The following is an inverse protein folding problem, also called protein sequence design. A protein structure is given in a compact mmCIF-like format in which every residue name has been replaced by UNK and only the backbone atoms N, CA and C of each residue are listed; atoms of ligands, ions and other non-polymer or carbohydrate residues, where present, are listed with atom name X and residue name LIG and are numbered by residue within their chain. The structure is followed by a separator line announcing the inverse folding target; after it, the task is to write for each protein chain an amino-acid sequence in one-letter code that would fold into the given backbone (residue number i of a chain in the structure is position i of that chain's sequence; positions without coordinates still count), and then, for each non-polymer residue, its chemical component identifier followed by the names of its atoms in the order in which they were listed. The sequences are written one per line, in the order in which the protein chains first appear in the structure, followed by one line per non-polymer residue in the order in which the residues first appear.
data_IF_694881907762
#
_entry.id   IF_694881907762
#
_cell.length_a   1.000
_cell.length_b   1.000
_cell.length_c   1.000
_cell.angle_alpha   90.00
_cell.angle_beta   90.00
_cell.angle_gamma   90.00
#
_symmetry.space_group_name_H-M   'P 1'
#
loop_
_entity.id
_entity.type
_entity.pdbx_description
1 polymer ?
#
# COMPACT_ATOMS: atom_id res chain seq x y z
N UNK A 1 -6.33 22.42 -26.53
CA UNK A 1 -7.16 22.45 -25.87
C UNK A 1 -7.37 20.92 -25.63
N UNK A 2 -7.71 19.99 -26.44
CA UNK A 2 -8.61 19.22 -25.91
C UNK A 2 -7.32 18.22 -26.11
N UNK A 3 -6.34 18.40 -25.97
CA UNK A 3 -4.72 17.97 -25.99
C UNK A 3 -4.47 18.50 -24.37
N UNK A 4 -4.33 19.29 -24.26
CA UNK A 4 -4.06 19.07 -22.61
C UNK A 4 -4.94 18.41 -21.84
N UNK A 5 -6.22 18.20 -22.22
CA UNK A 5 -6.97 17.83 -21.16
C UNK A 5 -6.68 15.87 -21.83
N UNK A 6 -6.37 15.93 -22.78
CA UNK A 6 -6.13 14.61 -22.94
C UNK A 6 -4.56 14.17 -22.12
N UNK A 7 -3.86 14.94 -22.00
CA UNK A 7 -2.60 14.68 -21.20
C UNK A 7 -2.62 14.95 -19.93
N UNK A 8 -4.06 15.38 -19.42
CA UNK A 8 -3.98 15.42 -18.11
C UNK A 8 -4.33 13.76 -17.46
N UNK A 9 -3.61 12.91 -17.95
CA UNK A 9 -3.65 11.76 -17.43
C UNK A 9 -4.44 11.51 -16.12
N UNK A 10 -5.15 10.55 -16.16
CA UNK A 10 -5.97 10.19 -15.15
C UNK A 10 -4.67 9.41 -14.05
N UNK A 11 -4.13 10.59 -13.48
CA UNK A 11 -3.66 10.34 -11.83
C UNK A 11 -4.08 8.74 -10.91
N UNK A 12 -3.60 7.75 -10.81
CA UNK A 12 -4.34 6.46 -10.24
C UNK A 12 -3.44 6.81 -8.59
N UNK A 13 -4.51 7.15 -7.84
CA UNK A 13 -4.19 7.37 -6.48
C UNK A 13 -3.42 6.35 -5.91
N UNK A 14 -2.34 6.08 -5.04
CA UNK A 14 -1.78 4.92 -4.74
C UNK A 14 -3.21 4.26 -3.54
N UNK A 15 -2.95 3.10 -3.50
CA UNK A 15 -3.48 2.62 -2.84
C UNK A 15 -3.83 2.27 -1.45
N UNK A 16 -5.26 2.71 -0.84
CA UNK A 16 -5.23 3.15 0.63
C UNK A 16 -5.42 1.75 1.46
N UNK A 17 -5.82 0.34 0.20
CA UNK A 17 -6.40 -0.90 1.15
C UNK A 17 -5.34 -1.54 -0.13
N UNK A 18 -4.88 -2.96 0.62
CA UNK A 18 -4.87 -4.31 0.58
C UNK A 18 -5.22 -5.24 1.09
N UNK A 19 -5.28 -6.34 -0.16
CA UNK A 19 -6.39 -7.39 0.49
C UNK A 19 -5.26 -8.38 0.55
N UNK A 20 -4.78 -9.17 1.70
CA UNK A 20 -3.50 -9.76 1.60
C UNK A 20 -4.17 -11.22 1.08
N UNK A 21 -2.87 -11.93 0.47
CA UNK A 21 -2.80 -13.06 -0.12
C UNK A 21 -2.24 -14.33 0.28
N UNK A 22 -2.34 -15.33 0.23
CA UNK A 22 -1.77 -16.42 0.61
C UNK A 22 0.00 -16.30 0.42
N UNK A 23 0.46 -16.41 1.42
CA UNK A 23 2.10 -16.33 1.63
C UNK A 23 2.69 -17.46 0.15
N UNK A 24 1.74 -18.55 -0.49
CA UNK A 24 2.24 -19.47 -1.29
C UNK A 24 2.20 -18.31 -2.48
N UNK A 25 1.17 -17.56 -3.02
CA UNK A 25 0.97 -16.56 -4.03
C UNK A 25 1.66 -15.73 -4.13
N UNK A 26 2.21 -14.50 -2.99
CA UNK A 26 2.50 -13.71 -2.90
C UNK A 26 4.10 -13.30 -2.37
N UNK A 27 3.90 -14.07 -1.52
CA UNK A 27 4.88 -14.30 -0.11
C UNK A 27 4.40 -12.78 0.55
N UNK A 28 2.35 -12.92 1.12
CA UNK A 28 2.59 -11.38 1.65
C UNK A 28 2.89 -11.86 3.34
N UNK A 29 3.92 -10.43 3.68
CA UNK A 29 4.18 -10.28 5.02
C UNK A 29 4.39 -8.84 4.98
N UNK A 30 4.43 -8.38 6.63
CA UNK A 30 4.39 -6.93 6.58
C UNK A 30 5.82 -6.06 5.56
N UNK A 31 6.45 -7.16 5.90
CA UNK A 31 7.72 -6.77 5.00
C UNK A 31 8.01 -6.74 3.93
N UNK A 32 7.76 -7.66 3.60
CA UNK A 32 7.20 -7.46 1.62
C UNK A 32 6.58 -6.75 1.27
N UNK A 33 5.01 -6.41 1.92
CA UNK A 33 4.14 -5.74 1.49
C UNK A 33 4.78 -3.87 1.60
N UNK A 34 5.35 -3.77 2.49
CA UNK A 34 5.63 -2.72 2.49
C UNK A 34 6.85 -1.94 1.36
N UNK A 35 7.51 -2.96 1.36
CA UNK A 35 8.42 -2.93 0.15
C UNK A 35 7.92 -2.38 -1.62
N UNK A 36 7.02 -2.88 -1.49
CA UNK A 36 6.20 -2.85 -2.96
C UNK A 36 6.25 -1.29 -3.28
N UNK A 37 6.17 -1.24 -4.32
CA UNK A 37 6.54 0.16 -4.96
C UNK A 37 5.22 1.25 -4.54
N UNK A 38 3.87 0.58 -4.31
CA UNK A 38 2.99 1.19 -4.23
C UNK A 38 1.90 1.45 -2.93
N UNK A 39 3.13 0.97 -2.31
CA UNK A 39 3.06 0.92 -0.77
C UNK A 39 3.85 1.71 -0.51
N UNK A 40 4.99 1.78 -0.02
CA UNK A 40 5.96 2.53 0.40
C UNK A 40 7.50 2.45 -0.40
N UNK A 41 7.49 0.99 -0.83
CA UNK A 41 8.82 1.56 -1.48
C UNK A 41 10.01 1.28 -0.78
N UNK A 42 9.46 0.74 0.64
CA UNK A 42 10.67 0.54 1.60
C UNK A 42 10.34 -0.36 2.32
N UNK A 43 10.35 -1.91 2.59
CA UNK A 43 10.30 -2.78 3.66
C UNK A 43 10.68 -2.27 5.17
N UNK A 44 11.55 -1.55 5.20
CA UNK A 44 12.17 -1.19 7.05
C UNK A 44 10.18 -0.21 7.31
N UNK A 45 9.77 0.11 6.08
CA UNK A 45 8.91 0.79 6.92
C UNK A 45 7.62 0.45 7.37
N UNK A 46 7.89 -1.35 7.72
CA UNK A 46 6.51 -2.02 7.36
C UNK A 46 5.86 -1.76 9.02
N UNK A 47 6.63 -1.35 9.98
CA UNK A 47 5.94 -1.20 11.24
C UNK A 47 4.85 -0.10 11.26
N UNK A 48 4.84 0.63 10.33
CA UNK A 48 3.92 1.60 9.95
C UNK A 48 2.51 1.06 9.71
N UNK A 49 2.83 -0.18 8.61
CA UNK A 49 1.60 -1.27 8.46
C UNK A 49 0.81 -1.62 9.63
N UNK A 50 1.54 -2.15 10.19
CA UNK A 50 1.47 -3.14 11.38
C UNK A 50 0.70 -2.64 12.76
N UNK A 51 0.83 -0.92 12.90
CA UNK A 51 0.66 -0.19 14.20
C UNK A 51 -0.80 -0.06 13.31
N UNK A 52 -0.80 0.14 12.67
CA UNK A 52 -2.58 0.61 11.88
C UNK A 52 -3.06 -0.41 11.26
N UNK A 53 -2.90 -1.60 11.46
CA UNK A 53 -3.79 -2.95 11.52
C UNK A 53 -3.65 -3.87 12.28
N UNK A 54 -2.56 -3.51 13.71
CA UNK A 54 -3.11 -4.17 14.46
C UNK A 54 -4.75 -4.64 15.09
N UNK A 55 -5.46 -3.63 15.22
CA UNK A 55 -6.47 -4.10 16.05
C UNK A 55 -7.55 -5.57 14.77
N UNK A 56 -6.90 -5.51 13.69
CA UNK A 56 -7.72 -6.11 12.70
C UNK A 56 -6.85 -7.63 12.84
N UNK A 57 -6.01 -8.09 13.15
CA UNK A 57 -4.96 -9.03 12.95
C UNK A 57 -5.91 -9.84 14.21
N UNK A 58 -6.04 -11.56 13.84
CA UNK A 58 -5.95 -12.54 14.81
C UNK A 58 -5.20 -12.62 16.10
N UNK A 59 -3.94 -11.84 15.84
CA UNK A 59 -3.33 -11.71 17.16
C UNK A 59 -2.24 -10.99 17.37
N UNK A 60 -3.19 -9.86 17.53
CA UNK A 60 -2.17 -8.35 17.03
C UNK A 60 -0.79 -8.40 17.72
N UNK A 61 -0.46 -9.45 18.75
CA UNK A 61 1.32 -9.44 18.99
C UNK A 61 2.10 -10.04 18.62
N UNK A 62 2.04 -10.59 17.47
CA UNK A 62 2.51 -10.89 16.70
C UNK A 62 2.18 -10.49 14.69
N UNK A 63 3.61 -9.93 14.71
CA UNK A 63 3.02 -9.26 13.57
C UNK A 63 3.37 -10.11 11.96
N UNK A 64 3.78 -11.30 12.51
CA UNK A 64 3.92 -12.52 11.73
C UNK A 64 2.89 -13.21 10.93
N UNK A 65 1.44 -13.09 11.81
CA UNK A 65 0.53 -13.26 11.49
C UNK A 65 -0.86 -12.87 11.26
N UNK A 66 -0.54 -12.76 9.41
CA UNK A 66 -1.70 -12.20 9.43
C UNK A 66 -2.08 -13.22 8.38
N UNK A 67 -3.36 -12.56 8.13
CA UNK A 67 -4.13 -14.07 6.91
C UNK A 67 -4.86 -13.36 5.93
N UNK A 68 -5.02 -14.19 4.76
CA UNK A 68 -5.53 -14.24 3.57
C UNK A 68 -6.94 -13.72 3.63
N UNK A 69 -7.12 -12.75 2.85
CA UNK A 69 -8.51 -12.20 2.91
C UNK A 69 -8.48 -10.70 3.92
N UNK A 70 -7.57 -10.93 4.54
CA UNK A 70 -7.26 -9.40 5.82
C UNK A 70 -7.14 -8.14 4.83
N UNK A 71 -8.40 -7.17 4.86
CA UNK A 71 -8.22 -5.88 4.36
C UNK A 71 -7.30 -4.97 5.15
N UNK A 72 -6.01 -5.02 4.57
CA UNK A 72 -4.89 -4.16 5.37
C UNK A 72 -4.91 -2.79 4.87
N UNK A 73 -5.07 -1.89 5.92
CA UNK A 73 -5.09 -0.26 5.50
C UNK A 73 -3.50 0.36 5.38
N UNK A 74 -3.15 1.29 4.42
CA UNK A 74 -2.20 1.60 4.18
C UNK A 74 -1.88 2.93 4.83
N UNK A 75 -1.61 3.43 5.95
CA UNK A 75 -1.30 4.74 5.77
C UNK A 75 -0.38 5.81 5.30
N UNK A 76 -1.03 7.28 5.01
CA UNK A 76 -0.35 7.88 4.69
C UNK A 76 0.96 8.46 5.39
N UNK A 77 2.07 8.20 4.75
CA UNK A 77 3.05 8.69 6.08
C UNK A 77 4.03 10.31 6.01
N UNK A 78 3.33 10.65 4.17
CA UNK A 78 4.03 11.94 4.12
C UNK A 78 2.78 12.62 3.20
N UNK A 79 1.96 12.40 3.64
CA UNK A 79 0.97 13.29 3.32
C UNK A 79 0.21 12.53 1.63
N UNK A 80 0.61 11.95 0.98
CA UNK A 80 0.50 11.15 -0.15
C UNK A 80 -0.92 10.85 0.23
N UNK A 81 -1.55 11.31 -1.42
CA UNK A 81 -3.02 10.76 -1.03
C UNK A 81 -3.26 9.23 -1.38
N UNK A 82 -4.33 8.68 -0.87
CA UNK A 82 -3.98 7.24 -1.50
C UNK A 82 -5.72 6.86 -1.35
N UNK A 83 -6.25 5.69 -2.39
CA UNK A 83 -7.51 5.67 -2.11
C UNK A 83 -8.07 4.42 -2.84
N UNK A 84 -9.24 3.50 -2.34
CA UNK A 84 -9.56 2.39 -2.87
C UNK A 84 -8.56 1.45 -2.55
N UNK A 85 -8.93 0.00 -3.06
CA UNK A 85 -7.97 -1.38 -3.04
C UNK A 85 -7.13 -1.66 -4.21
N UNK A 86 -5.97 -1.83 -3.53
CA UNK A 86 -5.19 -1.74 -4.30
C UNK A 86 -5.76 -3.30 -5.89
N UNK A 87 -5.33 -3.15 -6.94
CA UNK A 87 -5.55 -4.01 -8.20
C UNK A 87 -4.82 -4.17 -8.79
N UNK A 88 -4.20 -5.44 -9.12
CA UNK A 88 -3.18 -6.21 -10.23
C UNK A 88 -3.04 -5.56 -11.13
N UNK A 89 -4.37 -5.18 -11.95
CA UNK A 89 -4.79 -4.41 -12.97
C UNK A 89 -4.54 -2.92 -13.36
N UNK A 90 -4.51 -2.24 -12.59
CA UNK A 90 -4.38 -0.83 -12.61
C UNK A 90 -2.62 -0.18 -12.08
N UNK A 91 -2.28 0.30 -12.80
CA UNK A 91 -0.81 0.93 -12.59
C UNK A 91 -0.72 2.07 -11.53
N UNK A 92 0.17 1.91 -10.84
CA UNK A 92 0.18 3.28 -10.04
C UNK A 92 1.47 3.43 -9.83
N UNK A 93 1.89 4.91 -9.35
CA UNK A 93 3.08 5.48 -9.42
C UNK A 93 3.82 5.00 -8.00
N UNK A 94 4.61 4.96 -8.45
CA UNK A 94 5.76 4.34 -7.07
C UNK A 94 5.98 5.19 -6.01
N UNK A 95 5.74 5.14 -4.68
CA UNK A 95 5.78 5.98 -3.79
C UNK A 95 6.91 6.41 -3.34
N UNK A 96 7.10 8.02 -3.08
CA UNK A 96 8.39 8.19 -2.63
C UNK A 96 8.23 9.92 -1.98
N UNK A 97 9.08 8.73 -0.72
CA UNK A 97 9.20 10.12 0.75
C UNK A 97 9.57 11.09 -0.09
N UNK A 98 11.08 11.31 -0.91
CA UNK A 98 11.55 12.58 -1.11
C UNK A 98 10.23 13.46 -1.98
N UNK A 99 9.66 12.81 -2.99
CA UNK A 99 8.68 13.81 -3.83
C UNK A 99 7.74 14.24 -2.90
N UNK A 100 7.27 13.37 -2.16
CA UNK A 100 6.18 13.71 -0.96
C UNK A 100 6.79 14.95 -0.12
N UNK A 101 8.03 15.18 0.37
CA UNK A 101 8.29 15.76 1.62
C UNK A 101 8.41 17.57 0.54
N UNK A 102 8.16 17.05 -0.84
CA UNK A 102 8.06 18.62 -0.97
C UNK A 102 7.22 18.89 -1.71
#
# INVERSE_FOLDING_TARGET
MLEALADIKEITPLPQYYIVRPWEETKDCYWNISGRSYVYNNPLLWENLYQANKSNMPKPSDPNLIMPGMKMEIPSLTGEYREGVYSPSKKYDGYSAVNAEK
#
